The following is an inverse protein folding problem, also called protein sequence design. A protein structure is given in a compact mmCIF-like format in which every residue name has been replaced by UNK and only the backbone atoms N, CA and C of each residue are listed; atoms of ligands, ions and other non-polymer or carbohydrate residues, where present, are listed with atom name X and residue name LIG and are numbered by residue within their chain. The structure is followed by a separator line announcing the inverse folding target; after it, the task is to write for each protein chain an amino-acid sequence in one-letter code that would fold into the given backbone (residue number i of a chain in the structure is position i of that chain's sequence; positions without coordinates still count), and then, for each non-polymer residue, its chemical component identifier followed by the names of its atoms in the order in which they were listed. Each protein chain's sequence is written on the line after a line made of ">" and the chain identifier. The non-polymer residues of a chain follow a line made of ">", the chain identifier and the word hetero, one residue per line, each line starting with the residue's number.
data_IF_104111038362
#
_entry.id   IF_104111038362
#
_cell.length_a   1.000
_cell.length_b   1.000
_cell.length_c   1.000
_cell.angle_alpha   90.00
_cell.angle_beta   90.00
_cell.angle_gamma   90.00
#
_symmetry.space_group_name_H-M   'P 1'
#
loop_
_entity.id
_entity.type
_entity.pdbx_description
1 polymer ?
#
# COMPACT_ATOMS: atom_id res chain seq x y z
N UNK A 1 -16.21 -12.82 5.32
CA UNK A 1 -15.71 -11.52 6.03
C UNK A 1 -15.65 -11.72 7.16
N UNK A 2 -16.86 -12.28 8.11
CA UNK A 2 -16.64 -12.01 9.40
C UNK A 2 -15.53 -13.34 9.77
N UNK A 3 -15.97 -14.80 9.53
CA UNK A 3 -14.48 -15.59 9.90
C UNK A 3 -13.37 -15.49 9.35
N UNK A 4 -12.88 -14.36 9.08
CA UNK A 4 -11.35 -14.03 8.62
C UNK A 4 -11.15 -12.93 10.18
N UNK A 5 -11.88 -12.10 10.57
CA UNK A 5 -11.94 -11.17 11.52
C UNK A 5 -11.94 -12.21 12.81
N UNK A 6 -12.75 -13.36 13.16
CA UNK A 6 -12.17 -14.04 13.84
C UNK A 6 -11.13 -14.28 14.20
N UNK A 7 -10.44 -15.22 12.92
CA UNK A 7 -9.25 -16.05 12.71
C UNK A 7 -8.43 -14.86 13.12
N UNK A 8 -8.11 -13.47 12.67
CA UNK A 8 -7.83 -12.75 13.15
C UNK A 8 -7.33 -12.29 14.38
N UNK A 9 -8.24 -12.22 15.35
CA UNK A 9 -8.56 -12.41 16.32
C UNK A 9 -8.26 -13.15 17.19
N UNK A 10 -7.46 -14.36 16.57
CA UNK A 10 -7.50 -15.74 17.71
C UNK A 10 -5.94 -15.57 17.18
N UNK A 11 -5.10 -14.78 16.49
CA UNK A 11 -3.94 -14.74 16.44
C UNK A 11 -3.15 -15.76 15.39
N UNK A 12 -4.04 -16.59 14.65
CA UNK A 12 -3.91 -17.05 13.03
C UNK A 12 -2.88 -16.16 12.37
N UNK A 13 -3.07 -15.54 12.17
CA UNK A 13 -2.55 -14.48 10.77
C UNK A 13 -1.05 -13.81 11.78
N UNK A 14 -0.78 -14.03 13.03
CA UNK A 14 1.24 -14.00 13.61
C UNK A 14 0.26 -12.05 14.15
N UNK A 15 1.71 -11.52 14.49
CA UNK A 15 1.26 -9.98 14.68
C UNK A 15 0.82 -9.11 14.03
N UNK A 16 -0.41 -8.46 14.04
CA UNK A 16 -1.24 -7.82 13.49
C UNK A 16 -1.18 -6.02 13.35
N UNK A 17 -1.10 -5.35 13.21
CA UNK A 17 -0.59 -3.87 13.22
C UNK A 17 -1.77 -3.66 13.82
N UNK A 18 -1.20 -2.41 14.69
CA UNK A 18 -2.12 -2.33 16.20
C UNK A 18 -3.17 -0.91 15.21
N UNK A 19 -3.91 -0.30 15.89
CA UNK A 19 -4.82 0.87 15.18
C UNK A 19 -3.44 2.08 15.45
N UNK A 20 -2.62 2.65 16.38
CA UNK A 20 -1.69 3.13 16.63
C UNK A 20 -0.63 3.04 14.93
N UNK A 21 0.08 2.05 14.99
CA UNK A 21 0.79 1.90 13.87
C UNK A 21 -0.37 2.02 12.50
N UNK A 22 -1.66 2.20 12.62
CA UNK A 22 -2.28 2.42 11.49
C UNK A 22 -2.08 3.47 10.99
N UNK A 23 -2.77 4.59 12.17
CA UNK A 23 -2.73 5.74 12.32
C UNK A 23 -1.19 6.93 11.92
N UNK A 24 -0.24 6.00 12.23
CA UNK A 24 0.98 6.54 12.22
C UNK A 24 1.76 5.94 11.35
N UNK A 25 1.81 5.03 10.09
CA UNK A 25 2.78 4.42 9.81
C UNK A 25 3.96 4.88 9.46
N UNK A 26 5.19 4.09 9.75
CA UNK A 26 6.44 4.85 9.72
C UNK A 26 7.01 5.28 8.62
N UNK A 27 7.02 6.38 8.41
CA UNK A 27 7.99 7.22 7.24
C UNK A 27 9.11 7.98 7.34
N UNK A 28 9.40 6.50 6.95
CA UNK A 28 11.32 7.43 6.82
C UNK A 28 11.55 8.32 5.76
N UNK A 29 11.48 9.37 6.66
CA UNK A 29 12.22 11.02 6.17
C UNK A 29 13.21 11.35 5.59
N UNK A 30 13.83 12.03 4.70
CA UNK A 30 14.80 12.04 4.18
C UNK A 30 15.23 13.45 4.86
N UNK A 31 16.83 12.97 5.48
CA UNK A 31 17.04 14.49 6.65
C UNK A 31 18.08 15.16 5.68
N UNK A 32 17.53 16.49 5.21
CA UNK A 32 18.67 17.50 4.54
C UNK A 32 19.55 18.16 5.22
N UNK A 33 21.10 17.95 4.85
CA UNK A 33 21.62 18.64 5.37
C UNK A 33 22.00 20.13 4.74
N UNK A 34 21.50 21.18 4.97
CA UNK A 34 21.95 22.68 5.21
C UNK A 34 22.54 23.33 5.51
N UNK A 35 23.38 24.19 4.94
CA UNK A 35 24.67 24.87 5.10
C UNK A 35 24.18 26.11 6.13
N UNK A 36 24.89 27.08 6.78
CA UNK A 36 25.08 28.64 7.15
C UNK A 36 24.29 29.15 6.30
N UNK A 37 23.87 29.02 4.86
CA UNK A 37 23.58 30.22 3.71
C UNK A 37 22.69 29.63 3.19
N UNK A 38 21.87 28.49 3.82
CA UNK A 38 20.35 27.89 3.53
C UNK A 38 20.98 26.72 2.05
N UNK A 39 21.72 26.49 1.53
CA UNK A 39 21.99 25.62 0.45
C UNK A 39 22.29 24.16 0.96
N UNK A 40 21.28 23.78 0.26
CA UNK A 40 21.61 21.82 0.43
C UNK A 40 22.59 21.88 0.31
N UNK A 41 23.42 20.89 0.48
CA UNK A 41 24.69 20.08 0.81
C UNK A 41 24.34 18.58 0.52
N UNK A 42 23.36 18.02 0.56
CA UNK A 42 22.92 17.05 0.63
C UNK A 42 21.91 16.33 1.15
N UNK A 43 21.52 15.01 0.78
CA UNK A 43 20.57 14.67 1.94
C UNK A 43 20.65 12.93 1.94
N UNK A 44 20.52 12.93 3.45
CA UNK A 44 20.92 11.65 4.08
C UNK A 44 19.57 11.22 4.62
N UNK A 45 19.25 10.07 3.80
CA UNK A 45 18.07 9.29 3.61
C UNK A 45 18.41 7.42 3.93
N UNK A 46 17.21 6.74 4.64
CA UNK A 46 17.33 5.47 3.94
C UNK A 46 16.55 5.17 3.07
N UNK A 47 15.59 5.65 2.56
CA UNK A 47 15.27 5.85 1.67
C UNK A 47 14.79 7.08 0.82
N UNK A 48 15.03 7.37 -0.39
CA UNK A 48 15.23 8.84 -1.09
C UNK A 48 13.41 8.89 -1.49
N UNK A 49 12.99 9.48 -0.43
CA UNK A 49 11.55 9.90 0.07
C UNK A 49 11.32 11.20 0.08
N UNK A 50 10.28 12.15 -1.33
CA UNK A 50 9.81 13.20 -0.87
C UNK A 50 8.54 13.20 -1.03
N UNK A 51 7.80 13.14 0.10
CA UNK A 51 5.74 13.17 0.07
C UNK A 51 5.48 14.26 -0.86
N UNK A 52 4.77 13.67 -1.16
CA UNK A 52 3.68 14.35 -1.90
C UNK A 52 1.82 14.22 -1.11
N UNK A 53 0.89 16.02 -1.46
CA UNK A 53 -0.21 15.69 -1.03
C UNK A 53 -1.36 15.35 -2.30
N UNK A 54 -2.01 14.98 -1.62
CA UNK A 54 -3.33 14.68 -2.92
C UNK A 54 -3.34 15.66 -3.84
N UNK A 55 -3.55 17.00 -3.32
CA UNK A 55 -3.93 17.90 -3.92
C UNK A 55 -3.13 18.28 -5.25
N UNK A 56 -1.94 17.98 -4.73
CA UNK A 56 -0.48 18.34 -5.93
C UNK A 56 -0.13 17.36 -6.76
N UNK A 57 -1.24 16.64 -6.78
CA UNK A 57 -1.06 15.09 -7.53
C UNK A 57 -1.78 15.18 -9.08
N UNK A 58 -1.32 14.81 -10.20
CA UNK A 58 -1.74 15.46 -12.00
C UNK A 58 -2.80 14.08 -11.59
N UNK A 59 -4.39 15.02 -11.96
CA UNK A 59 -5.57 13.44 -12.10
C UNK A 59 -5.65 13.01 -13.08
N UNK A 60 -5.13 13.11 -13.85
CA UNK A 60 -4.56 12.22 -14.81
C UNK A 60 -3.62 10.79 -14.24
N UNK A 61 -2.65 11.15 -13.48
CA UNK A 61 -2.00 9.91 -13.26
C UNK A 61 -2.98 9.13 -12.10
N UNK A 62 -3.89 9.50 -11.65
CA UNK A 62 -4.79 8.64 -10.08
C UNK A 62 -5.30 8.56 -10.96
N UNK A 63 -6.37 8.60 -12.11
CA UNK A 63 -6.84 7.98 -12.70
C UNK A 63 -6.61 6.82 -13.76
N UNK A 64 -4.93 7.13 -14.28
CA UNK A 64 -4.31 5.71 -15.02
C UNK A 64 -4.28 4.78 -14.12
N UNK A 65 -3.47 5.36 -12.50
CA UNK A 65 -3.28 4.05 -11.51
C UNK A 65 -4.73 3.21 -11.36
N UNK A 66 -5.93 4.13 -11.17
CA UNK A 66 -7.14 3.38 -10.64
C UNK A 66 -7.80 2.24 -11.53
N UNK A 67 -7.27 3.11 -13.13
CA UNK A 67 -7.93 2.18 -14.01
C UNK A 67 -6.67 1.08 -14.57
N UNK A 68 -5.36 1.14 -13.96
CA UNK A 68 -4.87 0.03 -14.59
C UNK A 68 -4.85 -1.14 -13.23
N UNK A 69 -4.88 -0.55 -12.12
CA UNK A 69 -4.96 -1.57 -10.95
C UNK A 69 -5.71 -1.98 -9.96
N UNK A 70 -6.50 -0.74 -10.05
CA UNK A 70 -8.29 -1.09 -9.60
C UNK A 70 -9.16 -0.46 -10.11
N UNK A 71 -9.99 -0.66 -10.98
CA UNK A 71 -11.18 0.14 -12.02
C UNK A 71 -12.05 0.31 -11.31
N UNK A 72 -12.27 -0.80 -10.12
CA UNK A 72 -13.76 -0.40 -8.98
C UNK A 72 -13.24 0.05 -7.33
N UNK A 73 -11.89 0.83 -7.43
CA UNK A 73 -11.20 1.12 -6.30
C UNK A 73 -12.27 2.20 -5.53
N UNK A 74 -13.22 2.94 -5.92
CA UNK A 74 -14.19 3.83 -5.24
C UNK A 74 -15.72 3.18 -5.07
N UNK A 75 -15.79 2.05 -5.28
CA UNK A 75 -16.93 0.84 -5.31
C UNK A 75 -17.12 0.11 -4.54
N UNK A 76 -15.65 -0.01 -3.46
CA UNK A 76 -15.33 -1.34 -2.42
C UNK A 76 -14.53 -0.43 -1.36
N UNK A 77 -14.63 -1.71 -0.55
CA UNK A 77 -14.22 -0.93 0.81
C UNK A 77 -12.52 -2.05 0.73
N UNK A 78 -11.81 -1.79 0.21
CA UNK A 78 -10.30 -2.37 0.80
C UNK A 78 -10.08 -4.14 -0.44
N UNK A 79 -11.79 -4.71 -0.49
CA UNK A 79 -11.39 -6.11 -1.67
C UNK A 79 -12.42 -5.79 -2.20
N UNK A 80 -11.96 -6.14 -3.55
CA UNK A 80 -13.00 -6.08 -4.75
C UNK A 80 -13.69 -7.27 -4.66
N UNK A 81 -14.76 -8.09 -4.33
CA UNK A 81 -15.35 -9.37 -4.14
C UNK A 81 -15.57 -10.42 -5.22
N UNK A 82 -16.15 -9.07 -6.16
CA UNK A 82 -16.01 -9.49 -8.05
C UNK A 82 -14.93 -9.75 -8.72
N UNK A 83 -13.97 -8.47 -8.28
CA UNK A 83 -12.63 -8.75 -8.97
C UNK A 83 -11.93 -10.44 -8.64
N UNK A 84 -12.05 -10.27 -7.18
CA UNK A 84 -11.75 -11.95 -6.47
C UNK A 84 -12.62 -12.95 -7.24
N UNK A 85 -13.84 -13.36 -7.11
CA UNK A 85 -14.32 -13.87 -7.46
C UNK A 85 -14.39 -14.33 -9.12
N UNK A 86 -13.84 -13.29 -10.17
CA UNK A 86 -13.41 -13.30 -11.31
C UNK A 86 -11.85 -13.88 -11.93
N UNK A 87 -10.88 -13.48 -11.14
CA UNK A 87 -9.53 -14.16 -10.96
C UNK A 87 -9.49 -15.31 -10.62
N UNK A 88 -10.93 -15.49 -9.56
CA UNK A 88 -10.73 -17.47 -9.13
C UNK A 88 -11.15 -17.97 -9.92
N UNK A 89 -12.57 -17.54 -11.19
CA UNK A 89 -12.84 -18.37 -12.22
C UNK A 89 -12.06 -19.12 -13.48
N UNK A 90 -11.54 -17.72 -13.61
CA UNK A 90 -10.53 -17.70 -14.60
C UNK A 90 -8.94 -17.93 -13.98
N UNK A 91 -8.48 -18.24 -12.98
CA UNK A 91 -7.02 -18.73 -12.60
C UNK A 91 -6.37 -17.72 -13.11
N UNK A 92 -6.63 -16.26 -13.24
CA UNK A 92 -6.14 -15.20 -12.70
C UNK A 92 -5.85 -15.19 -14.11
N UNK A 93 -6.16 -15.65 -15.17
CA UNK A 93 -5.76 -15.61 -16.93
C UNK A 93 -6.87 -14.02 -17.11
N UNK A 94 -7.46 -13.14 -16.60
CA UNK A 94 -8.24 -11.82 -16.83
C UNK A 94 -7.58 -11.17 -16.32
N UNK A 95 -6.55 -10.86 -15.34
CA UNK A 95 -5.66 -9.58 -14.69
C UNK A 95 -5.66 -10.41 -13.16
N UNK A 96 -4.70 -9.56 -12.11
CA UNK A 96 -5.27 -9.85 -10.78
C UNK A 96 -6.86 -9.62 -10.21
N UNK A 97 -6.65 -9.61 -8.64
CA UNK A 97 -7.52 -8.82 -8.26
C UNK A 97 -7.32 -8.32 -6.57
N UNK A 98 -6.11 -7.86 -6.64
CA UNK A 98 -5.67 -7.32 -5.91
C UNK A 98 -5.87 -5.59 -5.97
N UNK A 99 -6.06 -5.18 -4.97
CA UNK A 99 -6.70 -4.05 -4.72
C UNK A 99 -5.26 -2.51 -4.19
N UNK A 100 -5.56 -1.70 -4.85
CA UNK A 100 -4.69 -0.51 -3.90
C UNK A 100 -4.63 -0.56 -3.22
N UNK A 101 -5.63 -0.78 -2.11
CA UNK A 101 -5.61 -0.64 -0.64
C UNK A 101 -5.05 -2.33 -0.43
N UNK A 102 -5.38 -3.10 -0.94
CA UNK A 102 -4.17 -4.43 -0.63
C UNK A 102 -2.66 -4.70 -0.84
N UNK A 103 -2.67 -3.60 -2.08
CA UNK A 103 -1.24 -3.57 -2.74
C UNK A 103 -0.66 -2.52 -1.38
N UNK A 104 -0.99 -1.29 -0.91
CA UNK A 104 -0.40 -0.86 0.20
C UNK A 104 -0.10 -1.77 1.93
N UNK A 105 -1.42 -2.35 1.97
CA UNK A 105 -1.01 -3.25 3.75
C UNK A 105 -0.04 -4.06 3.28
N UNK A 106 0.22 -4.80 2.33
CA UNK A 106 1.47 -5.60 2.25
C UNK A 106 2.74 -4.30 1.98
N UNK A 107 2.75 -3.24 1.06
CA UNK A 107 4.24 -2.48 1.56
C UNK A 107 4.43 -2.08 3.07
N UNK A 108 3.02 -1.48 3.74
CA UNK A 108 2.97 -1.06 5.02
C UNK A 108 3.32 -2.02 5.98
N UNK A 109 2.72 -3.30 5.77
CA UNK A 109 2.55 -4.02 7.16
C UNK A 109 3.15 -5.40 6.82
N UNK A 110 3.82 -5.94 5.47
CA UNK A 110 3.97 -7.35 5.32
C UNK A 110 5.70 -7.39 4.94
N UNK A 111 6.21 -7.77 5.72
CA UNK A 111 7.82 -8.05 5.09
C UNK A 111 7.87 -9.18 3.92
N UNK A 112 8.67 -8.70 3.06
CA UNK A 112 9.02 -9.69 2.32
C UNK A 112 9.45 -11.39 2.46
N UNK A 113 8.03 -11.73 3.10
CA UNK A 113 8.29 -13.28 3.05
C UNK A 113 8.65 -13.83 1.65
N UNK A 114 9.78 -14.50 1.12
CA UNK A 114 10.15 -14.91 0.11
C UNK A 114 9.40 -16.69 0.82
N UNK A 115 8.51 -16.97 0.39
CA UNK A 115 8.02 -18.30 0.67
C UNK A 115 7.67 -18.81 -0.34
N UNK A 116 8.27 -20.70 -0.45
CA UNK A 116 7.52 -21.46 -1.28
C UNK A 116 6.43 -22.58 -1.22
N UNK A 117 6.53 -21.69 0.48
CA UNK A 117 5.17 -22.61 0.90
C UNK A 117 3.66 -21.95 0.24
N UNK A 118 2.54 -22.55 -0.51
CA UNK A 118 1.37 -21.96 -0.93
C UNK A 118 0.49 -21.88 0.89
N UNK A 119 0.63 -22.75 1.55
CA UNK A 119 -0.25 -21.89 2.60
C UNK A 119 0.28 -20.76 2.90
N UNK A 120 1.52 -20.70 3.43
CA UNK A 120 1.71 -19.37 3.80
C UNK A 120 1.62 -18.18 2.89
N UNK A 121 1.46 -18.21 1.94
CA UNK A 121 1.18 -17.49 0.96
C UNK A 121 -0.30 -17.22 0.93
N UNK A 122 -1.16 -17.96 0.86
CA UNK A 122 -2.81 -18.05 1.20
C UNK A 122 -2.65 -17.30 3.05
N UNK A 123 -2.23 -17.60 3.89
CA UNK A 123 -2.45 -16.63 5.41
C UNK A 123 -2.09 -15.60 4.97
N UNK A 124 -0.61 -14.89 4.28
CA UNK A 124 -0.32 -13.80 4.33
C UNK A 124 -1.76 -12.99 3.01
N UNK A 125 -2.32 -13.55 1.88
CA UNK A 125 -3.29 -13.08 1.53
C UNK A 125 -4.09 -12.72 2.48
N UNK A 126 -4.70 -13.61 3.35
CA UNK A 126 -5.43 -13.06 4.29
C UNK A 126 -5.45 -11.82 5.33
N UNK A 127 -4.14 -12.35 5.94
CA UNK A 127 -3.77 -10.74 6.54
C UNK A 127 -3.68 -9.91 5.84
N UNK A 128 -3.39 -9.27 4.57
CA UNK A 128 -3.49 -8.51 3.97
C UNK A 128 -5.04 -7.53 3.52
N UNK A 129 -5.63 -8.66 3.60
CA UNK A 129 -7.09 -8.42 3.36
C UNK A 129 -7.94 -7.88 4.53
N UNK A 130 -7.45 -8.05 5.93
CA UNK A 130 -7.52 -7.69 7.27
C UNK A 130 -7.18 -6.57 7.49
N UNK A 131 -5.86 -6.07 6.79
CA UNK A 131 -4.94 -4.65 6.96
C UNK A 131 -5.94 -4.30 5.64
N UNK A 132 -6.09 -3.84 4.91
CA UNK A 132 -6.76 -3.24 3.56
C UNK A 132 -7.92 -3.04 4.09
N UNK A 133 -9.06 -4.14 4.75
CA UNK A 133 -10.72 -3.83 5.33
C UNK A 133 -10.42 -2.25 6.36
N UNK A 134 -8.93 -2.48 7.39
CA UNK A 134 -9.08 -1.85 8.61
C UNK A 134 -8.61 -0.49 8.07
N UNK A 135 -7.60 -0.25 6.57
CA UNK A 135 -7.13 0.95 6.26
C UNK A 135 -8.36 1.48 6.08
N UNK A 136 -9.01 1.10 5.15
CA UNK A 136 -10.15 1.86 4.31
C UNK A 136 -11.61 2.39 5.37
N UNK A 137 -11.28 1.82 6.57
CA UNK A 137 -12.07 2.38 7.66
C UNK A 137 -11.58 3.67 8.21
N UNK A 138 -10.36 3.45 8.17
CA UNK A 138 -9.61 4.95 8.72
C UNK A 138 -9.28 5.83 7.84
N UNK A 139 -9.13 5.36 7.05
CA UNK A 139 -8.38 6.40 5.79
C UNK A 139 -9.39 7.33 4.31
N UNK A 140 -9.50 8.02 4.04
CA UNK A 140 -10.48 8.14 2.86
C UNK A 140 -9.74 7.67 1.22
N UNK A 141 -10.42 7.76 0.62
CA UNK A 141 -9.78 6.58 -0.76
C UNK A 141 -8.77 7.89 -1.29
N UNK A 142 -8.80 8.98 -1.32
CA UNK A 142 -7.81 10.17 -1.18
C UNK A 142 -6.51 9.65 -0.60
N UNK A 143 -6.99 9.87 0.76
CA UNK A 143 -4.95 9.06 1.40
C UNK A 143 -4.77 8.45 1.26
N UNK A 144 -5.40 6.98 0.67
CA UNK A 144 -4.75 5.85 -0.03
C UNK A 144 -4.18 5.72 -0.81
N UNK A 145 -4.58 6.55 -1.90
CA UNK A 145 -3.85 6.95 -3.20
C UNK A 145 -2.59 7.52 -3.04
N UNK A 146 -2.71 8.39 -1.83
CA UNK A 146 -1.50 9.24 -1.61
C UNK A 146 -0.38 8.65 -1.17
N UNK A 147 -1.21 7.79 0.35
CA UNK A 147 -0.15 6.89 0.41
C UNK A 147 0.51 5.65 -0.04
N UNK A 148 -0.37 5.00 -0.96
CA UNK A 148 -0.11 4.06 -2.03
C UNK A 148 1.16 4.74 -3.58
N UNK A 149 1.37 6.11 -3.54
CA UNK A 149 2.04 6.97 -4.41
C UNK A 149 3.37 7.32 -3.80
N UNK A 150 3.02 7.64 -2.37
CA UNK A 150 4.15 8.16 -1.61
C UNK A 150 5.00 6.76 -0.73
N UNK A 151 4.88 5.73 -1.33
CA UNK A 151 5.19 4.32 -0.39
C UNK A 151 5.89 3.54 -1.66
N UNK A 152 5.26 3.53 -2.95
CA UNK A 152 5.61 3.06 -4.38
C UNK A 152 6.93 2.92 -4.44
N UNK A 153 7.26 1.94 -4.49
CA UNK A 153 8.95 1.82 -5.38
C UNK A 153 9.13 1.74 -6.71
N UNK A 154 9.45 2.84 -7.12
CA UNK A 154 9.70 2.90 -8.60
C UNK A 154 11.35 2.67 -9.36
N UNK A 155 11.91 1.73 -8.33
CA UNK A 155 13.53 1.27 -8.59
C UNK A 155 14.42 2.22 -8.67
N UNK A 156 15.83 2.10 -9.19
CA UNK A 156 16.69 3.17 -8.85
C UNK A 156 16.52 3.58 -7.59
N UNK A 157 16.22 3.43 -6.48
CA UNK A 157 16.29 3.87 -4.89
C UNK A 157 14.92 5.24 -5.11
N UNK A 158 14.09 5.55 -6.10
CA UNK A 158 13.50 6.31 -6.03
C UNK A 158 11.74 5.98 -5.49
N UNK A 159 11.93 5.85 -4.12
CA UNK A 159 10.48 5.47 -3.18
C UNK A 159 9.48 7.28 -3.47
N UNK A 160 8.44 6.47 -3.93
CA UNK A 160 7.47 7.64 -4.04
C UNK A 160 7.65 8.76 -5.50
N UNK A 161 6.61 8.85 -6.45
CA UNK A 161 6.35 9.23 -7.64
C UNK A 161 6.83 10.51 -7.39
N UNK A 162 6.92 11.40 -6.36
CA UNK A 162 7.48 12.71 -6.79
C UNK A 162 9.20 12.20 -6.30
N UNK A 163 9.85 11.39 -5.71
CA UNK A 163 11.15 11.00 -6.11
C UNK A 163 11.45 10.23 -7.76
N UNK A 164 10.44 9.89 -7.86
CA UNK A 164 10.45 9.10 -9.52
C UNK A 164 10.27 10.45 -10.39
N UNK A 165 9.97 11.19 -10.67
CA UNK A 165 9.51 12.20 -11.46
C UNK A 165 10.30 12.97 -11.78
N UNK A 166 11.72 13.35 -10.98
CA UNK A 166 13.56 14.19 -11.11
C UNK A 166 13.95 13.22 -11.61
#
# INVERSE_FOLDING_TARGET
>A
VIFFFLLAGWGVFGKMPTFEELENPETNLATELISSDGETLGKYYRENRTPIKYDDLPQHLVQALVATEDERFYKHAGIDARGTVRAAVYLGAKGGASTITQQLSKQLFTEDFSTDNTFERVLQKMKEWVIATRLERQYTKEEIITMYLNKYDFLYQAVGVRSASR
#
